data_IF_146031308509
#
_entry.id   IF_146031308509
#
_cell.length_a   1.000
_cell.length_b   1.000
_cell.length_c   1.000
_cell.angle_alpha   90.00
_cell.angle_beta   90.00
_cell.angle_gamma   90.00
#
_symmetry.space_group_name_H-M   'P 1'
#
loop_
_entity.id
_entity.type
_entity.pdbx_description
1 polymer ?
#
# COMPACT_ATOMS: atom_id res chain seq x y z
N UNK A 1 -14.11 -16.70 -30.00
CA UNK A 1 -13.39 -15.77 -29.18
C UNK A 1 -14.77 -14.78 -28.73
N UNK A 2 -15.38 -14.59 -27.61
CA UNK A 2 -16.64 -13.83 -27.77
C UNK A 2 -16.07 -12.75 -27.43
N UNK A 3 -17.18 -12.04 -27.95
CA UNK A 3 -17.19 -10.40 -27.95
C UNK A 3 -18.20 -9.51 -26.96
N UNK A 4 -17.98 -9.83 -26.06
CA UNK A 4 -19.55 -8.98 -24.89
C UNK A 4 -19.42 -7.35 -25.03
N UNK A 5 -20.32 -6.93 -25.79
CA UNK A 5 -20.79 -5.87 -26.36
C UNK A 5 -21.27 -5.12 -24.86
N UNK A 6 -20.52 -4.51 -23.73
CA UNK A 6 -21.45 -3.58 -22.79
C UNK A 6 -22.37 -3.00 -23.15
N UNK A 7 -23.95 -2.34 -22.31
CA UNK A 7 -24.53 -1.47 -22.45
C UNK A 7 -23.96 -0.14 -22.93
N UNK A 8 -22.74 0.42 -22.25
CA UNK A 8 -22.40 1.15 -22.64
C UNK A 8 -21.04 1.32 -24.08
N UNK A 9 -21.40 0.09 -24.91
CA UNK A 9 -20.32 0.37 -26.16
C UNK A 9 -19.19 -0.53 -25.98
N UNK A 10 -18.66 -0.67 -24.95
CA UNK A 10 -17.11 -1.08 -24.44
C UNK A 10 -16.91 -2.32 -24.45
N UNK A 11 -15.72 -3.12 -25.78
CA UNK A 11 -15.67 -3.93 -26.33
C UNK A 11 -15.06 -4.86 -25.59
N UNK A 12 -15.43 -6.08 -24.77
CA UNK A 12 -14.76 -6.97 -24.15
C UNK A 12 -14.46 -8.08 -24.82
N UNK A 13 -12.90 -8.66 -24.81
CA UNK A 13 -12.29 -9.88 -25.49
C UNK A 13 -12.20 -10.45 -24.31
N UNK A 14 -13.06 -11.32 -23.92
CA UNK A 14 -12.89 -12.59 -22.56
C UNK A 14 -13.05 -13.95 -23.47
N UNK A 15 -11.87 -14.71 -23.06
CA UNK A 15 -11.52 -15.67 -23.72
C UNK A 15 -11.88 -17.50 -22.67
N UNK A 16 -12.15 -16.76 -21.49
CA UNK A 16 -12.25 -17.71 -20.56
C UNK A 16 -13.67 -17.27 -19.60
N UNK A 17 -14.29 -18.93 -19.63
CA UNK A 17 -15.48 -18.70 -19.53
C UNK A 17 -15.77 -18.11 -18.20
N UNK A 18 -15.28 -18.96 -17.29
CA UNK A 18 -14.92 -18.27 -15.49
C UNK A 18 -14.99 -16.99 -15.50
N UNK A 19 -14.41 -16.22 -16.69
CA UNK A 19 -14.48 -15.03 -16.47
C UNK A 19 -15.64 -13.97 -17.25
N UNK A 20 -16.25 -14.61 -18.28
CA UNK A 20 -17.75 -14.22 -18.73
C UNK A 20 -18.42 -14.11 -17.55
N UNK A 21 -18.31 -15.07 -16.74
CA UNK A 21 -19.84 -15.16 -15.21
C UNK A 21 -19.29 -14.32 -14.40
N UNK A 22 -18.23 -14.22 -14.23
CA UNK A 22 -17.35 -12.80 -13.39
C UNK A 22 -17.94 -11.74 -14.13
N UNK A 23 -18.09 -11.42 -15.07
CA UNK A 23 -18.03 -9.93 -15.95
C UNK A 23 -19.16 -9.52 -15.99
N UNK A 24 -20.37 -11.19 -15.72
CA UNK A 24 -21.97 -10.52 -15.40
C UNK A 24 -21.81 -10.30 -14.07
N UNK A 25 -21.43 -10.82 -13.38
CA UNK A 25 -21.85 -10.26 -11.57
C UNK A 25 -21.83 -9.04 -11.14
N UNK A 26 -20.15 -8.63 -11.93
CA UNK A 26 -19.90 -6.98 -12.15
C UNK A 26 -20.42 -6.38 -12.41
N UNK A 27 -21.26 -6.13 -13.33
CA UNK A 27 -21.82 -5.77 -13.83
C UNK A 27 -23.32 -5.24 -13.45
N UNK A 28 -23.90 -6.29 -12.75
CA UNK A 28 -25.01 -6.94 -11.93
C UNK A 28 -24.37 -6.21 -10.40
N UNK A 29 -23.65 -5.43 -9.98
CA UNK A 29 -23.16 -4.97 -8.98
C UNK A 29 -23.30 -6.21 -7.61
N UNK A 30 -23.24 -7.55 -7.99
CA UNK A 30 -22.91 -9.05 -7.15
C UNK A 30 -21.43 -9.02 -6.81
N UNK A 31 -21.05 -9.06 -5.75
CA UNK A 31 -20.05 -9.27 -4.46
C UNK A 31 -19.11 -10.88 -5.86
N UNK A 32 -17.96 -10.29 -6.00
CA UNK A 32 -16.92 -12.15 -6.16
C UNK A 32 -16.69 -12.53 -5.40
N UNK A 33 -17.12 -14.37 -5.49
CA UNK A 33 -17.12 -15.33 -4.39
C UNK A 33 -15.13 -15.53 -4.32
N UNK A 34 -14.53 -16.34 -2.88
CA UNK A 34 -13.20 -16.30 -2.84
C UNK A 34 -12.76 -17.71 -3.86
N UNK A 35 -13.88 -18.28 -4.20
CA UNK A 35 -13.17 -19.50 -5.50
C UNK A 35 -13.40 -18.52 -7.01
N UNK A 36 -14.09 -17.63 -6.97
CA UNK A 36 -14.02 -16.64 -8.53
C UNK A 36 -12.70 -16.08 -8.44
N UNK A 37 -12.36 -15.48 -7.45
CA UNK A 37 -11.13 -14.81 -6.65
C UNK A 37 -10.21 -15.20 -7.05
N UNK A 38 -9.85 -17.01 -6.53
CA UNK A 38 -8.80 -17.67 -7.23
C UNK A 38 -8.60 -18.28 -8.49
N UNK A 39 -9.94 -18.18 -9.50
CA UNK A 39 -10.22 -18.25 -10.61
C UNK A 39 -9.20 -17.48 -11.37
N UNK A 40 -9.70 -16.02 -11.19
CA UNK A 40 -8.66 -14.95 -11.62
C UNK A 40 -7.31 -14.98 -11.45
N UNK A 41 -7.07 -15.46 -10.31
CA UNK A 41 -5.55 -15.37 -9.84
C UNK A 41 -4.82 -16.81 -10.60
N UNK A 42 -5.30 -17.45 -11.08
CA UNK A 42 -5.30 -18.54 -12.21
C UNK A 42 -5.10 -18.64 -13.40
N UNK A 43 -5.95 -17.28 -14.34
CA UNK A 43 -6.26 -17.63 -15.25
C UNK A 43 -5.31 -16.98 -16.50
N UNK A 44 -5.38 -17.70 -17.47
CA UNK A 44 -4.45 -17.35 -18.38
C UNK A 44 -5.26 -15.85 -19.12
N UNK A 45 -6.11 -15.43 -19.03
CA UNK A 45 -7.11 -14.26 -20.18
C UNK A 45 -6.57 -13.17 -19.60
N UNK A 46 -5.39 -12.88 -19.70
CA UNK A 46 -5.09 -11.66 -19.09
C UNK A 46 -5.58 -10.40 -19.25
N UNK A 47 -6.04 -10.43 -20.70
CA UNK A 47 -7.02 -9.31 -21.36
C UNK A 47 -8.37 -9.05 -20.90
N UNK A 48 -8.72 -10.54 -20.49
CA UNK A 48 -10.48 -10.09 -20.19
C UNK A 48 -9.99 -9.97 -18.81
N UNK A 49 -9.57 -9.73 -17.72
CA UNK A 49 -9.35 -10.41 -16.13
C UNK A 49 -8.90 -8.17 -16.51
N UNK A 50 -8.12 -8.00 -17.44
CA UNK A 50 -8.04 -6.24 -17.15
C UNK A 50 -9.27 -5.44 -17.63
N UNK A 51 -9.53 -6.32 -18.86
CA UNK A 51 -11.09 -5.71 -19.43
C UNK A 51 -12.10 -5.41 -17.92
N UNK A 52 -12.60 -6.28 -17.65
CA UNK A 52 -13.49 -6.32 -15.96
C UNK A 52 -12.99 -5.69 -15.04
N UNK A 53 -11.62 -5.15 -15.09
CA UNK A 53 -11.25 -4.32 -13.95
C UNK A 53 -10.96 -3.10 -14.24
N UNK A 54 -10.63 -2.41 -15.67
CA UNK A 54 -10.45 -1.11 -16.42
C UNK A 54 -11.95 -1.02 -16.07
N UNK A 55 -13.65 -1.81 -16.45
CA UNK A 55 -14.40 -1.20 -15.99
C UNK A 55 -14.85 -0.55 -15.02
N UNK A 56 -14.60 -1.21 -14.00
CA UNK A 56 -14.95 -0.92 -12.50
C UNK A 56 -14.04 0.49 -12.38
N UNK A 57 -12.74 0.36 -12.76
CA UNK A 57 -12.44 1.68 -12.42
C UNK A 57 -12.54 2.89 -12.88
N UNK A 58 -13.50 2.78 -14.72
CA UNK A 58 -13.87 3.80 -15.35
C UNK A 58 -15.27 4.28 -14.32
N UNK A 59 -16.23 2.98 -13.89
CA UNK A 59 -17.21 3.34 -13.36
C UNK A 59 -16.74 4.12 -12.06
N UNK A 60 -15.68 3.92 -11.65
CA UNK A 60 -15.97 4.87 -9.94
C UNK A 60 -14.50 6.15 -10.53
N UNK A 61 -14.21 6.16 -11.15
CA UNK A 61 -12.87 7.10 -11.52
C UNK A 61 -12.93 7.62 -12.66
N UNK A 62 -13.70 7.61 -13.76
CA UNK A 62 -13.41 7.91 -14.95
C UNK A 62 -12.45 7.64 -15.68
N UNK A 63 -12.05 8.53 -16.01
CA UNK A 63 -10.67 8.57 -17.03
C UNK A 63 -9.62 9.63 -15.71
N UNK A 64 -9.48 9.81 -14.88
CA UNK A 64 -8.66 10.62 -13.87
C UNK A 64 -8.15 9.21 -13.47
N UNK A 65 -6.86 9.51 -13.20
CA UNK A 65 -5.58 8.96 -11.85
C UNK A 65 -4.89 9.61 -11.22
N UNK A 66 -5.13 9.01 -10.16
CA UNK A 66 -4.23 9.91 -8.75
C UNK A 66 -2.64 9.78 -8.78
N UNK A 67 -2.29 11.10 -8.28
CA UNK A 67 -0.56 10.59 -7.38
C UNK A 67 -0.58 11.70 -6.55
N UNK A 68 0.63 11.38 -6.22
CA UNK A 68 0.88 12.40 -4.83
C UNK A 68 2.26 13.04 -5.15
N UNK A 69 2.50 13.76 -4.54
CA UNK A 69 3.50 14.92 -4.02
C UNK A 69 4.21 14.77 -2.40
N UNK A 70 5.08 13.75 -2.54
CA UNK A 70 5.33 13.45 -1.10
C UNK A 70 6.89 12.77 -0.64
N UNK A 71 7.06 13.17 0.72
CA UNK A 71 8.32 12.43 0.78
C UNK A 71 8.32 11.32 2.03
N UNK A 72 9.17 10.31 1.63
CA UNK A 72 9.59 9.47 2.95
C UNK A 72 10.70 9.78 4.03
N UNK A 73 9.89 9.70 5.45
CA UNK A 73 10.91 9.62 6.11
C UNK A 73 10.88 8.72 7.25
N UNK A 74 11.92 8.05 6.89
CA UNK A 74 12.46 6.77 7.79
C UNK A 74 13.07 7.42 9.04
N UNK A 75 12.25 7.46 10.25
CA UNK A 75 13.22 7.81 11.24
C UNK A 75 14.31 7.47 12.38
N UNK A 76 14.06 6.23 11.81
CA UNK A 76 15.45 4.79 12.33
C UNK A 76 15.28 3.75 11.92
N UNK A 77 16.06 2.94 11.05
CA UNK A 77 16.36 1.80 11.01
C UNK A 77 16.99 0.60 12.13
N UNK A 78 16.80 1.08 13.40
CA UNK A 78 17.05 -0.22 14.02
C UNK A 78 16.10 -0.10 14.69
N UNK A 79 15.83 -1.74 14.66
CA UNK A 79 14.59 -2.20 14.96
C UNK A 79 14.69 -3.86 16.13
N UNK A 80 14.29 -3.98 16.87
CA UNK A 80 14.54 -4.88 17.70
C UNK A 80 13.67 -6.52 17.08
N UNK A 81 12.88 -6.41 15.91
CA UNK A 81 12.43 -7.86 15.26
C UNK A 81 12.98 -8.23 14.15
N UNK A 82 14.15 -7.69 13.34
CA UNK A 82 14.89 -8.46 12.53
C UNK A 82 14.20 -9.26 12.26
N UNK A 83 13.56 -8.87 11.23
CA UNK A 83 12.38 -9.78 10.28
C UNK A 83 13.25 -10.22 9.36
N UNK A 84 12.82 -11.43 8.78
CA UNK A 84 13.65 -12.16 7.42
C UNK A 84 13.50 -11.43 6.71
N UNK A 85 12.34 -10.99 5.82
CA UNK A 85 11.54 -10.19 4.46
C UNK A 85 12.61 -8.66 4.99
N UNK A 86 13.47 -7.97 5.88
CA UNK A 86 13.66 -6.57 5.86
C UNK A 86 14.76 -6.50 6.05
N UNK A 87 15.06 -5.84 4.44
CA UNK A 87 16.65 -5.77 4.47
C UNK A 87 16.82 -4.32 4.93
N UNK A 88 16.07 -3.14 5.25
CA UNK A 88 15.97 -1.79 6.03
C UNK A 88 16.61 -2.18 7.76
N UNK A 89 16.32 -2.93 8.35
CA UNK A 89 16.56 -3.02 9.74
C UNK A 89 17.97 -3.49 9.85
N UNK A 90 18.22 -2.52 11.27
CA UNK A 90 19.71 -2.95 12.06
C UNK A 90 19.73 -3.13 13.11
N UNK A 91 20.43 -3.74 13.85
CA UNK A 91 20.87 -3.48 15.36
C UNK A 91 21.48 -2.53 15.47
N UNK A 92 20.98 -2.44 16.78
CA UNK A 92 21.75 -0.68 17.29
C UNK A 92 23.25 -0.45 17.21
N UNK A 93 23.66 -1.58 17.10
CA UNK A 93 25.00 -1.53 17.24
C UNK A 93 25.63 -1.34 15.87
N UNK A 94 25.35 -1.45 14.83
CA UNK A 94 25.25 -1.84 13.27
C UNK A 94 26.13 -0.52 13.58
N UNK A 95 27.39 -0.46 12.37
CA UNK A 95 27.75 0.60 11.64
C UNK A 95 27.04 1.70 10.80
N UNK A 96 26.03 1.33 10.49
CA UNK A 96 24.89 2.00 9.37
C UNK A 96 23.47 2.34 10.10
N UNK A 97 23.68 1.84 11.59
CA UNK A 97 22.39 2.09 12.54
C UNK A 97 22.17 3.69 12.38
N UNK A 98 21.30 4.20 12.29
CA UNK A 98 20.61 5.76 12.74
C UNK A 98 19.54 6.21 13.53
N UNK A 99 19.11 7.08 14.03
CA UNK A 99 17.79 7.87 14.52
C UNK A 99 18.14 9.52 14.06
N UNK A 100 17.60 9.74 13.36
CA UNK A 100 17.15 10.77 13.27
C UNK A 100 17.20 12.11 14.53
N UNK A 101 17.48 13.09 14.58
CA UNK A 101 17.09 14.25 15.63
C UNK A 101 15.83 14.70 15.16
N UNK A 102 15.18 15.32 16.16
CA UNK A 102 13.86 16.51 15.84
C UNK A 102 14.49 17.48 14.98
N UNK A 103 16.08 17.81 15.32
CA UNK A 103 16.05 19.01 14.62
C UNK A 103 16.86 18.07 13.14
N UNK A 104 16.99 17.47 12.95
CA UNK A 104 17.10 16.73 11.30
C UNK A 104 15.90 16.55 10.68
N UNK A 105 14.97 16.23 11.38
CA UNK A 105 13.58 15.69 10.70
C UNK A 105 12.61 17.43 10.14
N UNK A 106 13.38 18.68 11.33
CA UNK A 106 12.87 19.61 10.71
C UNK A 106 13.21 20.12 9.58
N UNK A 107 14.94 20.27 9.49
CA UNK A 107 16.18 20.60 8.33
C UNK A 107 15.71 19.78 7.27
N UNK A 108 14.89 18.49 7.23
CA UNK A 108 14.37 17.45 5.98
C UNK A 108 13.30 18.39 5.94
N UNK A 109 12.28 18.48 6.79
CA UNK A 109 10.96 19.05 6.11
C UNK A 109 11.04 20.21 5.63
N UNK A 110 12.04 21.10 6.30
CA UNK A 110 12.09 22.55 5.48
C UNK A 110 12.72 22.37 4.12
N UNK A 111 13.72 21.93 3.80
CA UNK A 111 14.24 21.50 2.40
C UNK A 111 13.84 20.72 1.57
N UNK A 112 12.31 20.13 1.96
CA UNK A 112 11.71 19.05 1.33
C UNK A 112 10.82 20.10 -0.15
N UNK A 113 10.67 21.30 0.17
CA UNK A 113 9.98 21.87 -1.44
C UNK A 113 8.47 21.40 -0.86
N UNK A 114 7.84 21.48 -2.29
CA UNK A 114 6.37 21.36 -2.28
C UNK A 114 5.78 20.76 -2.19
N UNK A 115 5.75 20.22 -1.11
CA UNK A 115 5.03 18.23 -0.89
C UNK A 115 3.72 18.77 -0.07
N UNK A 116 2.58 17.63 -0.56
CA UNK A 116 1.55 17.89 0.13
C UNK A 116 1.25 16.78 1.79
N UNK A 117 2.71 15.46 1.38
CA UNK A 117 2.46 14.59 2.49
C UNK A 117 3.50 14.66 2.88
N UNK A 118 4.04 13.59 4.30
CA UNK A 118 5.11 12.89 4.33
C UNK A 118 4.21 11.41 5.03
N UNK A 119 5.44 10.65 4.49
CA UNK A 119 5.02 9.10 4.73
C UNK A 119 6.18 8.66 5.78
N UNK A 120 6.13 8.57 7.12
CA UNK A 120 6.68 8.17 7.93
C UNK A 120 6.82 6.94 8.49
N UNK A 121 7.45 5.77 8.48
CA UNK A 121 7.51 4.18 9.24
C UNK A 121 9.45 4.52 9.56
N UNK A 122 9.51 3.61 10.71
CA UNK A 122 10.66 2.93 10.84
C UNK A 122 10.89 1.82 11.45
N UNK A 123 12.31 1.66 12.22
CA UNK A 123 12.24 0.11 13.00
C UNK A 123 11.83 0.69 14.41
N UNK A 124 11.24 -0.83 15.00
CA UNK A 124 10.79 -0.38 16.41
C UNK A 124 12.23 -0.69 17.62
N UNK A 125 12.53 1.03 17.51
CA UNK A 125 13.33 1.36 18.50
C UNK A 125 13.20 0.85 20.00
N UNK A 126 14.31 0.15 20.40
CA UNK A 126 13.95 -0.24 21.65
C UNK A 126 14.23 1.25 22.74
N UNK A 127 14.80 1.85 22.85
CA UNK A 127 15.10 2.97 23.78
C UNK A 127 14.29 4.57 23.41
N UNK A 128 14.02 4.75 22.16
CA UNK A 128 13.22 6.12 22.01
C UNK A 128 11.89 6.45 22.92
N UNK A 129 11.94 7.60 24.00
CA UNK A 129 10.60 7.51 24.57
C UNK A 129 9.46 7.91 23.58
N UNK A 130 8.21 8.20 24.54
CA UNK A 130 7.24 8.24 23.68
C UNK A 130 7.27 9.75 23.33
N UNK A 131 7.52 10.84 24.09
CA UNK A 131 7.44 12.16 23.64
C UNK A 131 8.15 12.21 22.07
N UNK A 132 9.41 11.48 21.75
CA UNK A 132 9.98 11.17 20.45
C UNK A 132 8.96 11.41 19.65
N UNK A 133 7.96 10.27 19.53
CA UNK A 133 6.98 10.19 18.19
C UNK A 133 6.23 11.51 18.44
N UNK A 134 5.84 12.08 19.46
CA UNK A 134 4.87 13.44 19.60
C UNK A 134 5.12 14.26 19.01
N UNK A 135 6.48 14.70 19.12
CA UNK A 135 7.69 15.85 19.19
C UNK A 135 7.81 15.87 17.72
N UNK A 136 8.25 14.86 16.84
CA UNK A 136 8.47 14.82 15.48
C UNK A 136 6.71 15.43 14.83
N UNK A 137 5.73 14.76 15.15
CA UNK A 137 4.09 15.21 14.70
C UNK A 137 4.02 16.44 14.63
N UNK A 138 4.32 16.75 15.57
CA UNK A 138 4.38 18.32 16.27
C UNK A 138 5.31 19.69 15.47
N UNK A 139 6.28 19.07 15.31
CA UNK A 139 7.47 19.53 14.69
C UNK A 139 6.69 19.56 13.26
N UNK A 140 6.88 18.64 12.23
CA UNK A 140 6.54 18.69 11.13
C UNK A 140 4.97 19.47 10.82
N UNK A 141 4.31 20.18 11.79
CA UNK A 141 3.10 20.55 11.56
C UNK A 141 3.35 22.19 12.01
N UNK A 142 3.99 22.51 12.84
CA UNK A 142 4.78 23.73 13.29
C UNK A 142 5.67 24.36 11.92
N UNK A 143 6.22 23.46 11.16
CA UNK A 143 6.45 23.89 9.55
C UNK A 143 5.96 23.80 8.83
N UNK A 144 4.83 23.08 8.48
CA UNK A 144 3.93 22.82 7.32
C UNK A 144 2.82 22.77 8.15
N UNK A 145 1.70 23.46 8.16
CA UNK A 145 0.80 23.31 8.83
C UNK A 145 -0.14 22.25 8.14
N UNK A 146 -0.45 22.65 6.89
CA UNK A 146 -1.09 22.03 5.86
C UNK A 146 -0.68 19.95 5.27
N UNK A 147 0.29 20.04 5.66
CA UNK A 147 1.01 18.74 4.99
C UNK A 147 0.14 18.01 5.99
N UNK A 148 -0.42 16.64 4.81
CA UNK A 148 -0.61 15.50 5.90
C UNK A 148 -0.12 14.59 6.18
N UNK A 149 -0.09 14.04 7.29
CA UNK A 149 0.89 13.28 7.98
C UNK A 149 0.71 11.66 7.89
N UNK A 150 1.05 10.46 7.33
CA UNK A 150 0.46 9.41 6.72
C UNK A 150 2.08 9.14 8.32
N UNK A 151 1.61 8.53 9.20
CA UNK A 151 2.46 8.15 10.03
C UNK A 151 2.02 6.59 10.64
N UNK A 152 3.01 5.87 11.45
CA UNK A 152 3.37 4.56 11.79
C UNK A 152 2.69 3.62 11.54
N UNK A 153 3.27 2.12 11.28
CA UNK A 153 2.34 1.07 11.14
C UNK A 153 1.85 0.52 12.08
N UNK A 154 0.86 -0.45 11.94
CA UNK A 154 -0.14 -0.97 13.11
C UNK A 154 0.99 -2.06 14.15
N UNK A 155 1.84 -2.16 13.43
CA UNK A 155 3.31 -2.99 13.95
C UNK A 155 3.78 -1.80 14.82
N UNK A 156 3.73 -1.25 14.82
CA UNK A 156 4.47 0.76 15.75
C UNK A 156 3.50 0.62 16.88
N UNK A 157 2.63 0.85 16.24
CA UNK A 157 1.04 1.32 16.91
C UNK A 157 1.27 0.29 17.89
N UNK A 158 1.27 -1.20 17.93
CA UNK A 158 1.45 -1.66 18.92
C UNK A 158 2.06 -2.21 19.79
N UNK A 159 3.32 -1.85 19.06
CA UNK A 159 4.89 -1.59 19.86
C UNK A 159 4.44 -0.56 20.57
N UNK A 160 4.23 0.63 20.50
CA UNK A 160 4.17 1.85 21.22
C UNK A 160 3.26 1.70 22.42
N UNK A 161 1.81 0.98 22.48
CA UNK A 161 0.76 0.86 22.84
C UNK A 161 1.29 -0.44 24.03
N UNK A 162 2.13 -1.35 23.78
CA UNK A 162 2.59 -2.30 24.54
C UNK A 162 3.64 -1.67 25.44
N UNK A 163 4.66 -0.88 25.18
CA UNK A 163 6.18 -0.19 25.70
C UNK A 163 5.64 0.90 26.51
N UNK A 164 4.66 1.44 26.29
CA UNK A 164 4.48 2.77 27.20
C UNK A 164 3.10 2.63 27.84
N UNK A 165 2.40 1.15 28.27
CA UNK A 165 1.14 1.03 28.60
C UNK A 165 -0.07 1.85 28.82
N UNK A 166 -0.14 2.54 27.25
CA UNK A 166 -1.28 3.35 26.09
C UNK A 166 -2.09 2.66 26.02
N UNK A 167 -3.25 2.58 25.86
CA UNK A 167 -4.53 1.88 25.27
C UNK A 167 -4.36 2.65 23.83
N UNK A 168 -4.50 1.51 22.72
CA UNK A 168 -4.63 1.94 21.50
C UNK A 168 -5.37 3.01 21.34
N UNK A 169 -6.71 3.11 21.95
CA UNK A 169 -7.37 4.67 21.53
C UNK A 169 -6.83 5.85 21.93
N UNK A 170 -6.29 5.50 23.25
CA UNK A 170 -5.95 7.30 23.38
C UNK A 170 -4.43 7.48 22.95
N UNK A 171 -4.13 6.39 22.31
CA UNK A 171 -2.75 6.51 21.29
C UNK A 171 -3.03 7.12 20.37
N UNK A 172 -4.34 6.82 19.87
CA UNK A 172 -4.29 7.49 18.19
C UNK A 172 -5.20 9.29 18.63
N UNK A 173 -6.13 9.07 19.71
CA UNK A 173 -6.31 10.22 20.26
C UNK A 173 -5.13 11.36 20.20
N UNK A 174 -4.05 10.78 20.87
CA UNK A 174 -2.07 11.46 21.20
C UNK A 174 -2.42 12.00 20.14
N UNK A 175 -1.55 11.43 18.91
CA UNK A 175 -1.29 11.13 17.52
C UNK A 175 -2.69 12.10 16.98
N UNK A 176 -3.60 12.07 16.90
CA UNK A 176 -4.50 12.69 16.23
C UNK A 176 -4.28 14.51 16.68
N UNK A 177 -4.12 14.25 17.77
CA UNK A 177 -4.16 15.84 18.59
C UNK A 177 -2.27 16.41 17.68
N UNK A 178 -1.30 15.32 17.97
CA UNK A 178 -0.26 15.55 17.63
C UNK A 178 -0.37 16.02 16.06
N UNK A 179 -0.96 15.89 15.27
CA UNK A 179 -1.41 15.96 13.69
C UNK A 179 -1.15 14.91 12.71
N UNK A 180 -1.70 13.79 13.48
CA UNK A 180 -1.94 12.43 12.71
C UNK A 180 -2.93 12.96 11.57
N UNK A 181 -2.60 12.39 9.97
CA UNK A 181 -4.05 12.57 9.30
C UNK A 181 -4.38 11.06 8.98
N UNK A 182 -3.52 10.15 8.93
CA UNK A 182 -3.67 8.79 8.14
C UNK A 182 -3.23 7.80 8.43
N UNK A 183 -2.69 6.55 8.87
CA UNK A 183 -1.75 5.09 8.71
C UNK A 183 -1.80 4.67 7.56
N UNK A 184 -0.50 4.28 7.36
CA UNK A 184 -0.21 3.44 6.36
C UNK A 184 -0.35 1.76 6.29
N UNK A 185 -0.23 1.29 5.50
CA UNK A 185 -0.97 -0.15 5.74
C UNK A 185 -0.09 -1.20 5.95
N UNK A 186 1.53 -0.95 6.13
CA UNK A 186 2.10 -1.47 6.41
C UNK A 186 2.38 -2.44 7.41
N UNK A 187 3.39 -3.57 7.58
CA UNK A 187 3.01 -4.84 8.66
C UNK A 187 1.99 -5.44 8.01
N UNK A 188 1.44 -5.65 7.39
CA UNK A 188 0.23 -6.65 6.81
C UNK A 188 0.60 -7.62 6.41
N UNK A 189 1.43 -7.81 5.58
CA UNK A 189 2.39 -8.27 4.53
C UNK A 189 1.19 -9.41 4.19
N UNK A 190 1.33 -10.32 4.74
CA UNK A 190 -0.07 -11.25 4.41
C UNK A 190 -0.62 -12.15 5.68
N UNK A 191 -1.78 -12.58 5.64
CA UNK A 191 -2.21 -13.16 6.85
C UNK A 191 -1.96 -14.43 6.64
N UNK A 192 -1.75 -15.26 6.20
CA UNK A 192 -1.76 -16.19 6.38
C UNK A 192 -0.74 -16.85 7.32
N UNK A 193 -0.89 -17.68 8.41
CA UNK A 193 0.30 -17.71 9.78
C UNK A 193 1.15 -18.52 9.09
N UNK A 194 0.80 -19.24 8.28
CA UNK A 194 2.45 -19.88 8.00
C UNK A 194 3.22 -19.59 6.77
N UNK A 195 2.58 -18.61 6.45
CA UNK A 195 3.79 -17.83 5.56
C UNK A 195 4.51 -17.02 6.17
N UNK A 196 3.35 -16.53 7.34
CA UNK A 196 3.80 -15.29 8.16
C UNK A 196 4.87 -15.50 9.32
N UNK A 197 4.75 -16.48 9.46
CA UNK A 197 5.68 -17.49 10.52
C UNK A 197 6.99 -17.59 10.02
N UNK A 198 7.53 -17.46 8.46
CA UNK A 198 8.28 -17.80 8.03
C UNK A 198 8.81 -16.41 7.27
N UNK A 199 8.31 -15.23 7.27
CA UNK A 199 8.71 -14.00 6.47
C UNK A 199 8.71 -12.85 7.33
N UNK A 200 8.27 -13.56 8.99
CA UNK A 200 8.11 -12.21 9.68
C UNK A 200 7.62 -12.85 10.82
N UNK A 201 8.12 -13.82 11.46
CA UNK A 201 7.73 -14.18 13.00
C UNK A 201 7.51 -13.21 14.08
N UNK A 202 7.81 -12.79 14.10
CA UNK A 202 8.20 -11.48 15.38
C UNK A 202 7.14 -10.51 15.13
N UNK A 203 6.80 -10.19 14.16
CA UNK A 203 5.64 -9.22 13.28
C UNK A 203 4.23 -9.94 14.49
N UNK A 204 3.31 -8.52 14.78
CA UNK A 204 1.98 -9.13 15.11
C UNK A 204 1.37 -9.90 13.85
N UNK A 205 0.41 -10.42 14.91
CA UNK A 205 -0.23 -11.41 13.86
C UNK A 205 -1.26 -10.71 12.51
N UNK A 206 -1.79 -11.77 11.46
CA UNK A 206 -2.90 -10.88 10.49
C UNK A 206 -3.68 -10.26 11.57
N UNK A 207 -4.17 -10.99 12.16
CA UNK A 207 -5.64 -10.41 13.36
C UNK A 207 -5.56 -9.57 14.29
N UNK A 208 -4.24 -9.56 14.55
CA UNK A 208 -3.84 -8.37 15.28
C UNK A 208 -4.02 -7.04 14.52
N UNK A 209 -3.15 -7.19 12.83
CA UNK A 209 -2.87 -6.11 12.47
C UNK A 209 -4.56 -5.38 12.45
N UNK A 210 -5.39 -6.12 11.79
CA UNK A 210 -6.70 -5.99 11.72
C UNK A 210 -7.30 -5.08 12.73
N UNK A 211 -7.71 -6.00 14.09
CA UNK A 211 -7.90 -5.27 15.31
C UNK A 211 -7.35 -3.72 15.32
N UNK A 212 -5.71 -3.76 15.13
CA UNK A 212 -5.09 -2.41 15.14
C UNK A 212 -6.14 -1.44 14.14
N UNK A 213 -6.12 -1.38 13.21
CA UNK A 213 -7.07 -0.98 12.37
C UNK A 213 -8.21 -0.64 12.22
N UNK A 214 -9.10 -1.30 12.94
CA UNK A 214 -10.54 -1.17 13.08
C UNK A 214 -10.27 -0.45 14.80
N UNK A 215 -9.32 -0.43 15.14
CA UNK A 215 -9.35 0.47 16.39
C UNK A 215 -9.05 2.19 15.66
N UNK A 216 -8.45 1.92 14.73
CA UNK A 216 -7.79 3.20 13.88
C UNK A 216 -9.24 3.70 13.60
N UNK A 217 -9.91 3.25 13.19
CA UNK A 217 -11.47 3.36 11.90
C UNK A 217 -12.41 3.94 13.17
N UNK A 218 -12.24 2.68 14.36
CA UNK A 218 -13.36 4.02 15.42
C UNK A 218 -12.92 5.38 15.87
N UNK A 219 -11.95 5.59 15.86
CA UNK A 219 -11.39 7.31 15.92
C UNK A 219 -11.34 7.63 14.87
N UNK A 220 -12.32 7.99 13.82
CA UNK A 220 -12.18 8.47 12.86
C UNK A 220 -11.28 8.85 11.98
N UNK A 221 -9.34 7.92 12.07
CA UNK A 221 -8.46 7.85 11.69
C UNK A 221 -8.53 6.74 10.10
N UNK A 222 -8.77 7.53 9.14
CA UNK A 222 -8.24 6.39 6.94
C UNK A 222 -6.73 5.62 7.37
N UNK A 223 -6.76 4.74 6.56
CA UNK A 223 -5.91 3.93 6.91
C UNK A 223 -5.43 3.35 5.41
N UNK A 224 -4.53 2.92 4.94
CA UNK A 224 -4.10 2.11 3.56
C UNK A 224 -4.06 0.21 3.97
N UNK A 225 -4.96 -0.48 3.59
CA UNK A 225 -4.12 -1.58 3.76
C UNK A 225 -3.28 -2.21 2.18
N UNK A 226 -1.94 -2.62 2.58
CA UNK A 226 -1.54 -3.59 1.82
C UNK A 226 -1.47 -4.83 1.83
N UNK A 227 -0.82 -5.52 0.75
CA UNK A 227 -0.08 -6.83 1.10
C UNK A 227 1.07 -7.08 0.30
N UNK A 228 2.29 -7.71 0.82
CA UNK A 228 3.17 -8.65 0.48
C UNK A 228 2.93 -9.60 -0.48
N UNK A 229 3.61 -9.51 -1.61
CA UNK A 229 3.41 -10.60 -2.83
C UNK A 229 4.23 -10.39 -3.84
N UNK A 230 4.68 -12.29 -4.20
CA UNK A 230 5.66 -12.59 -5.02
C UNK A 230 6.72 -13.26 -4.05
N UNK A 231 6.45 -13.64 -3.28
CA UNK A 231 7.61 -14.02 -2.28
C UNK A 231 7.45 -15.86 -1.98
N UNK A 232 6.66 -16.75 -1.12
CA UNK A 232 6.46 -17.47 -0.91
C UNK A 232 4.84 -18.00 -0.89
N UNK A 233 4.20 -17.09 -0.76
CA UNK A 233 2.58 -17.22 -0.63
C UNK A 233 1.66 -17.60 -1.85
N UNK A 234 1.08 -18.55 -1.57
CA UNK A 234 0.25 -19.30 -2.61
C UNK A 234 -1.09 -18.55 -3.11
N UNK A 235 -1.78 -18.70 -4.02
CA UNK A 235 -2.85 -18.25 -4.65
C UNK A 235 -4.32 -17.97 -3.53
N UNK A 236 -3.97 -19.13 -3.06
CA UNK A 236 -5.24 -18.83 -1.86
C UNK A 236 -5.21 -18.21 -0.03
N UNK A 237 -3.75 -17.95 -0.43
CA UNK A 237 -2.95 -16.87 1.00
C UNK A 237 -3.77 -15.47 0.42
N UNK A 238 -3.33 -15.20 -0.67
CA UNK A 238 -3.90 -14.37 -1.58
C UNK A 238 -5.14 -13.96 -1.52
N UNK A 239 -6.20 -14.95 -1.58
CA UNK A 239 -7.70 -14.52 -1.61
C UNK A 239 -8.10 -14.42 0.09
N UNK A 240 -7.69 -15.22 0.83
CA UNK A 240 -7.32 -15.22 2.32
C UNK A 240 -7.23 -14.12 2.87
N UNK A 241 -6.06 -13.26 2.37
CA UNK A 241 -5.66 -11.67 2.97
C UNK A 241 -6.77 -10.92 1.98
N UNK A 242 -6.96 -10.95 0.87
CA UNK A 242 -7.97 -9.98 0.64
C UNK A 242 -9.38 -9.98 1.29
N UNK A 243 -9.81 -11.31 1.21
CA UNK A 243 -11.37 -12.01 2.24
C UNK A 243 -11.10 -10.97 3.59
N UNK A 244 -10.47 -11.14 4.37
CA UNK A 244 -10.16 -10.19 5.59
C UNK A 244 -10.09 -8.63 5.60
N UNK A 245 -9.49 -8.51 4.55
CA UNK A 245 -9.55 -6.40 4.07
C UNK A 245 -11.11 -6.30 3.56
N UNK A 246 -11.40 -7.26 3.15
CA UNK A 246 -13.05 -6.80 2.61
C UNK A 246 -14.11 -6.71 3.57
N UNK A 247 -13.67 -7.78 4.20
CA UNK A 247 -14.48 -7.85 5.78
C UNK A 247 -15.04 -6.58 6.48
N UNK A 248 -13.32 -6.79 7.01
CA UNK A 248 -12.86 -5.62 8.17
C UNK A 248 -13.45 -3.96 6.78
N UNK A 249 -13.51 -3.50 5.67
CA UNK A 249 -13.94 -2.39 4.98
C UNK A 249 -15.23 -2.58 5.21
N UNK A 250 -16.22 -3.60 5.17
CA UNK A 250 -17.28 -4.01 5.11
C UNK A 250 -18.29 -3.07 6.36
N UNK A 251 -17.29 -3.49 7.56
CA UNK A 251 -17.97 -3.16 8.90
C UNK A 251 -17.28 -1.46 9.13
N UNK A 252 -16.08 -1.08 9.07
CA UNK A 252 -15.38 0.14 9.46
C UNK A 252 -15.87 1.06 8.07
N UNK A 253 -15.42 0.50 6.74
CA UNK A 253 -15.66 1.31 5.76
C UNK A 253 -14.44 2.61 6.02
N UNK A 254 -12.99 2.03 6.85
CA UNK A 254 -11.64 2.90 7.33
C UNK A 254 -10.67 3.12 6.20
N UNK A 255 -10.95 1.36 5.16
CA UNK A 255 -9.51 1.84 4.08
C UNK A 255 -10.14 2.33 2.95
N UNK A 256 -8.86 3.90 2.73
CA UNK A 256 -9.05 4.59 1.36
C UNK A 256 -8.59 3.64 0.49
N UNK A 257 -7.55 3.04 0.43
CA UNK A 257 -7.15 2.13 -0.55
C UNK A 257 -6.26 0.87 -0.27
N UNK A 258 -6.08 0.08 -1.39
CA UNK A 258 -5.22 -1.16 -1.06
C UNK A 258 -4.23 -1.18 -2.04
N UNK A 259 -3.02 -1.32 -1.32
CA UNK A 259 -1.58 -1.74 -2.30
C UNK A 259 -0.79 -2.69 -1.98
N UNK A 260 -1.15 -3.76 -3.14
CA UNK A 260 -0.32 -4.90 -3.50
C UNK A 260 0.94 -4.19 -3.60
N UNK A 261 2.25 -5.14 -2.61
CA UNK A 261 3.30 -4.67 -2.57
C UNK A 261 4.46 -5.83 -3.26
N UNK A 262 5.08 -5.60 -4.18
CA UNK A 262 5.79 -6.31 -5.19
C UNK A 262 7.06 -6.72 -3.82
N UNK A 263 7.48 -7.85 -3.92
CA UNK A 263 8.53 -8.29 -2.82
C UNK A 263 9.91 -8.30 -3.97
N UNK A 264 10.87 -7.99 -3.32
CA UNK A 264 12.17 -7.81 -3.72
C UNK A 264 13.15 -8.57 -3.02
N UNK A 265 14.06 -9.91 -3.36
CA UNK A 265 14.47 -10.31 -2.25
C UNK A 265 15.67 -10.20 -2.06
N UNK A 266 16.81 -9.44 -2.94
CA UNK A 266 17.99 -8.83 -2.90
C UNK A 266 18.24 -8.36 -1.13
N UNK A 267 19.52 -8.71 -0.20
CA UNK A 267 19.85 -8.78 0.55
C UNK A 267 18.72 -8.86 1.90
N UNK A 268 17.49 -9.33 2.19
CA UNK A 268 16.74 -9.87 2.54
C UNK A 268 16.86 -11.42 2.72
N UNK A 269 16.68 -12.24 3.96
CA UNK A 269 16.95 -13.51 4.26
C UNK A 269 15.76 -14.29 3.90
N UNK A 270 14.96 -13.80 3.10
CA UNK A 270 13.52 -14.99 2.13
C UNK A 270 14.25 -14.83 0.70
N UNK A 271 14.63 -16.24 0.62
CA UNK A 271 14.45 -16.58 -1.54
C UNK A 271 13.02 -16.64 -1.80
N UNK A 272 12.54 -16.60 -2.34
CA UNK A 272 11.73 -16.53 -3.35
C UNK A 272 11.10 -17.69 -3.68
N UNK A 273 10.00 -18.70 -3.65
CA UNK A 273 9.80 -19.96 -4.34
C UNK A 273 9.79 -20.08 -5.51
N UNK A 274 9.71 -19.11 -6.30
CA UNK A 274 9.57 -19.04 -7.59
C UNK A 274 10.22 -18.11 -8.20
N UNK A 275 10.38 -18.35 -9.41
CA UNK A 275 11.47 -17.23 -10.43
C UNK A 275 10.68 -16.28 -10.45
N UNK A 276 11.55 -15.16 -10.43
CA UNK A 276 11.43 -13.48 -10.62
C UNK A 276 9.75 -13.36 -11.01
N UNK A 277 8.87 -12.82 -10.30
CA UNK A 277 7.39 -12.51 -10.73
C UNK A 277 7.39 -12.00 -12.30
N UNK A 278 6.47 -12.74 -13.36
CA UNK A 278 6.32 -11.98 -14.76
C UNK A 278 5.45 -10.44 -14.45
N UNK A 279 5.54 -10.02 -15.50
CA UNK A 279 4.49 -8.58 -15.05
C UNK A 279 3.08 -9.61 -15.56
N UNK A 280 2.37 -10.61 -15.75
CA UNK A 280 1.43 -11.19 -15.55
C UNK A 280 0.91 -11.93 -14.33
N UNK A 281 2.01 -11.51 -13.44
CA UNK A 281 1.61 -12.22 -12.42
C UNK A 281 1.61 -10.98 -11.38
N UNK A 282 1.85 -10.40 -11.32
CA UNK A 282 1.90 -8.82 -11.22
C UNK A 282 0.32 -8.13 -11.69
N UNK A 283 -0.34 -8.07 -12.93
CA UNK A 283 -1.15 -7.69 -13.25
C UNK A 283 -2.38 -8.54 -12.94
N UNK A 284 -2.28 -9.68 -12.96
CA UNK A 284 -3.41 -10.92 -12.47
C UNK A 284 -3.74 -10.25 -11.23
N UNK A 285 -2.55 -10.18 -10.31
CA UNK A 285 -2.88 -9.47 -8.62
C UNK A 285 -3.63 -8.13 -8.87
N UNK A 286 -3.23 -7.12 -9.07
CA UNK A 286 -3.79 -6.16 -9.45
C UNK A 286 -5.40 -5.90 -9.80
N UNK A 287 -5.68 -6.99 -10.74
CA UNK A 287 -6.80 -6.99 -11.65
C UNK A 287 -8.02 -7.41 -10.68
N UNK A 288 -6.97 -8.63 -10.04
CA UNK A 288 -8.09 -9.44 -9.10
C UNK A 288 -8.30 -8.78 -7.89
N UNK A 289 -7.41 -7.64 -7.31
CA UNK A 289 -7.34 -6.90 -6.33
C UNK A 289 -8.49 -5.79 -6.32
N UNK A 290 -8.87 -5.29 -7.85
CA UNK A 290 -9.80 -4.69 -7.98
C UNK A 290 -11.56 -4.40 -8.41
N UNK A 291 -11.36 -6.23 -8.76
CA UNK A 291 -12.44 -6.78 -8.69
C UNK A 291 -13.28 -7.65 -7.90
N UNK A 292 -12.35 -8.02 -6.86
CA UNK A 292 -12.51 -8.63 -5.71
C UNK A 292 -13.24 -6.99 -4.21
N UNK A 293 -12.17 -6.34 -4.29
CA UNK A 293 -11.85 -5.45 -3.37
C UNK A 293 -13.05 -4.28 -3.66
N UNK A 294 -14.26 -4.60 -4.38
CA UNK A 294 -15.53 -3.36 -4.86
C UNK A 294 -15.57 -2.35 -3.73
N UNK A 295 -15.90 -2.92 -2.41
CA UNK A 295 -15.81 -2.22 -1.00
C UNK A 295 -14.35 -0.49 -0.67
N UNK A 296 -13.81 -1.12 -1.77
CA UNK A 296 -12.00 -0.26 -1.63
C UNK A 296 -11.84 0.96 -2.23
N UNK A 297 -12.33 2.01 -2.26
CA UNK A 297 -12.39 2.86 -3.18
C UNK A 297 -10.93 3.12 -4.67
N UNK A 298 -9.65 2.81 -4.06
CA UNK A 298 -8.33 2.94 -4.38
C UNK A 298 -7.51 1.65 -4.60
N UNK A 299 -7.31 1.70 -6.01
CA UNK A 299 -6.16 0.64 -5.79
C UNK A 299 -5.04 1.48 -6.33
N UNK A 300 -4.14 1.15 -5.54
CA UNK A 300 -2.40 1.93 -5.55
C UNK A 300 -1.59 1.15 -6.20
N UNK A 301 -0.77 1.43 -7.44
CA UNK A 301 0.56 0.32 -7.60
C UNK A 301 1.45 1.25 -7.23
N UNK A 302 2.31 0.93 -6.78
CA UNK A 302 3.84 1.48 -6.10
C UNK A 302 5.07 1.41 -7.22
N UNK A 303 4.89 2.29 -7.69
CA UNK A 303 5.74 2.38 -9.68
C UNK A 303 7.48 1.77 -9.18
N UNK A 304 7.79 2.56 -8.01
CA UNK A 304 9.17 1.95 -7.45
C UNK A 304 8.79 0.99 -7.33
N UNK A 305 8.00 0.09 -7.04
CA UNK A 305 8.09 -1.77 -6.35
C UNK A 305 8.01 -2.28 -8.00
N UNK A 306 7.02 -1.96 -8.90
CA UNK A 306 6.61 -2.77 -9.90
C UNK A 306 7.71 -2.25 -10.92
N UNK A 307 7.93 -0.86 -11.05
CA UNK A 307 8.64 -0.33 -12.21
C UNK A 307 7.28 0.99 -12.61
N UNK A 308 8.14 1.50 -13.70
CA UNK A 308 7.23 2.64 -14.23
C UNK A 308 6.48 1.87 -15.21
N UNK A 309 6.90 1.12 -16.21
CA UNK A 309 6.59 0.28 -17.64
C UNK A 309 5.23 -0.14 -17.31
N UNK A 310 5.96 -1.24 -15.79
CA UNK A 310 4.37 -2.17 -15.37
C UNK A 310 3.76 -1.35 -15.10
N UNK A 311 3.43 0.04 -13.59
CA UNK A 311 3.01 0.81 -13.05
C UNK A 311 2.16 1.53 -14.11
N UNK A 312 2.71 1.74 -15.57
CA UNK A 312 1.67 2.77 -16.88
C UNK A 312 0.53 1.35 -17.31
N UNK A 313 0.68 0.35 -17.54
CA UNK A 313 0.11 -0.45 -17.96
C UNK A 313 -0.59 -1.14 -17.15
N UNK A 314 -0.40 -1.53 -15.37
CA UNK A 314 -1.53 -1.38 -14.64
C UNK A 314 -2.62 -0.26 -14.37
N UNK A 315 -2.56 0.97 -14.87
CA UNK A 315 -3.54 2.09 -15.25
C UNK A 315 -4.50 1.63 -16.31
N UNK A 316 -4.23 0.52 -17.15
CA UNK A 316 -5.76 -0.05 -18.36
C UNK A 316 -6.00 -1.45 -16.86
N UNK A 317 -5.27 -1.26 -16.34
CA UNK A 317 -6.04 -2.97 -15.37
C UNK A 317 -6.63 -2.44 -13.88
N UNK A 318 -7.04 -1.66 -14.00
CA UNK A 318 -8.08 -1.00 -12.56
C UNK A 318 -7.76 -0.42 -11.73
N UNK A 319 -6.01 -0.42 -11.91
CA UNK A 319 -5.38 0.79 -11.18
C UNK A 319 -5.58 2.37 -11.24
N UNK A 320 -6.39 3.03 -10.11
CA UNK A 320 -6.42 4.52 -10.61
C UNK A 320 -5.34 5.62 -9.81
N UNK A 321 -4.43 4.84 -9.22
CA UNK A 321 -3.54 5.46 -8.56
C UNK A 321 -2.10 5.04 -8.19
N UNK A 322 -0.84 5.48 -9.02
CA UNK A 322 0.11 5.56 -9.76
C UNK A 322 1.39 5.92 -8.23
N UNK A 323 0.74 5.91 -7.18
CA UNK A 323 1.60 6.39 -6.24
C UNK A 323 2.38 8.03 -5.76
N UNK A 324 3.28 8.08 -5.61
CA UNK A 324 3.77 9.48 -5.74
C UNK A 324 5.09 9.58 -6.17
N UNK A 325 5.77 10.75 -5.42
CA UNK A 325 7.42 11.01 -5.75
C UNK A 325 8.57 10.11 -4.96
N UNK A 326 7.98 9.85 -3.72
CA UNK A 326 8.93 9.04 -2.96
C UNK A 326 10.11 10.19 -2.43
N UNK A 327 10.23 11.44 -2.45
CA UNK A 327 11.31 12.00 -2.05
C UNK A 327 11.74 10.76 -0.63
N UNK A 328 13.55 10.71 -0.88
CA UNK A 328 13.99 9.93 0.59
C UNK A 328 13.47 8.82 0.84
N UNK A 329 13.20 7.86 -0.46
CA UNK A 329 12.72 6.37 0.01
C UNK A 329 13.73 5.47 0.23
N UNK A 330 13.80 4.68 1.07
CA UNK A 330 15.39 3.76 1.77
C UNK A 330 14.68 2.25 1.59
N UNK A 331 13.21 1.93 1.80
CA UNK A 331 13.13 0.40 2.75
C UNK A 331 13.07 -0.33 1.11
N UNK A 332 12.36 -0.16 -0.38
CA UNK A 332 12.31 -0.57 -0.88
C UNK A 332 13.45 -0.73 -1.59
N UNK A 333 14.40 0.40 -1.55
CA UNK A 333 15.84 0.25 -2.53
C UNK A 333 16.65 -0.44 -1.28
N UNK A 334 17.01 -0.81 -0.32
CA UNK A 334 17.56 -1.67 0.68
C UNK A 334 17.10 -3.13 0.06
N UNK A 335 16.11 -3.35 -0.43
CA UNK A 335 15.70 -4.62 -0.81
C UNK A 335 16.14 -5.05 -2.48
N UNK A 336 16.79 -3.95 -2.76
CA UNK A 336 17.43 -4.33 -4.47
C UNK A 336 16.59 -4.00 -5.37
N UNK A 337 15.37 -2.94 -5.28
CA UNK A 337 14.99 -2.22 -5.88
C UNK A 337 15.56 -1.09 -7.34
N UNK A 338 15.78 -1.47 -8.44
CA UNK A 338 16.75 -0.90 -9.52
C UNK A 338 15.69 0.71 -10.09
N UNK A 339 14.52 0.80 -9.41
CA UNK A 339 14.07 2.10 -9.73
C UNK A 339 14.73 3.15 -9.35
N UNK A 340 14.62 4.57 -10.51
CA UNK A 340 15.37 5.60 -9.53
C UNK A 340 14.73 5.92 -7.92
N UNK A 341 15.74 6.50 -7.26
CA UNK A 341 15.10 6.85 -5.64
C UNK A 341 14.19 7.91 -5.45
N UNK A 342 13.74 8.62 -6.70
CA UNK A 342 12.46 9.34 -6.55
C UNK A 342 11.61 9.25 -7.82
N UNK A 343 11.07 10.15 -8.32
CA UNK A 343 10.18 10.39 -9.23
C UNK A 343 9.90 11.64 -9.34
N UNK A 344 10.07 12.53 -10.42
CA UNK A 344 9.20 14.26 -10.06
C UNK A 344 7.45 14.00 -10.68
N UNK A 345 6.91 14.78 -10.25
CA UNK A 345 6.30 15.54 -10.54
C UNK A 345 5.71 15.00 -12.21
N UNK A 346 6.68 15.94 -13.29
CA UNK A 346 6.32 16.03 -14.53
C UNK A 346 6.53 14.80 -14.94
N UNK A 347 7.37 13.44 -14.11
CA UNK A 347 7.59 12.54 -14.40
C UNK A 347 5.78 11.14 -14.54
N UNK A 348 5.67 11.48 -13.51
CA UNK A 348 4.08 10.25 -12.67
C UNK A 348 3.58 11.14 -13.85
N UNK A 349 3.53 12.55 -14.09
CA UNK A 349 1.85 13.43 -15.05
C UNK A 349 2.20 12.52 -16.72
N UNK A 350 3.83 12.27 -16.79
CA UNK A 350 3.72 12.09 -18.48
C UNK A 350 3.48 10.36 -18.08
N UNK A 351 3.53 9.37 -17.03
CA UNK A 351 3.54 8.24 -17.22
C UNK A 351 1.67 7.90 -17.55
N UNK A 352 0.94 8.88 -16.73
CA UNK A 352 -0.50 8.91 -16.60
C UNK A 352 -1.17 9.75 -18.08
N UNK A 353 -0.56 10.20 -18.53
CA UNK A 353 -1.24 10.87 -20.01
C UNK A 353 -0.58 10.00 -21.26
N UNK A 354 0.32 9.55 -21.10
CA UNK A 354 0.51 8.68 -22.06
C UNK A 354 0.21 7.28 -22.51
N UNK A 355 -0.37 7.04 -21.06
CA UNK A 355 -1.60 5.52 -21.02
C UNK A 355 -2.84 6.67 -21.06
N UNK A 356 -2.99 7.17 -21.30
CA UNK A 356 -4.49 8.24 -22.10
C UNK A 356 -5.08 8.58 -20.74
N UNK A 357 -4.92 8.77 -20.09
CA UNK A 357 -5.75 9.50 -18.62
C UNK A 357 -5.44 10.88 -18.44
N UNK A 358 -6.43 11.66 -17.35
CA UNK A 358 -6.05 12.74 -16.88
C UNK A 358 -5.34 12.59 -15.45
N UNK A 359 -4.16 12.89 -15.47
CA UNK A 359 -3.56 12.92 -13.87
C UNK A 359 -3.93 13.78 -13.23
N UNK A 360 -4.84 13.53 -11.87
CA UNK A 360 -5.00 14.43 -10.63
C UNK A 360 -3.81 14.38 -9.26
N UNK A 361 -3.72 15.43 -9.00
CA UNK A 361 -2.86 15.56 -7.81
C UNK A 361 -3.54 15.69 -6.65
N UNK A 362 -3.19 14.76 -6.00
CA UNK A 362 -3.57 14.89 -4.63
C UNK A 362 -2.92 14.45 -2.80
N UNK A 363 -3.51 14.99 -2.17
CA UNK A 363 -2.59 14.28 -0.79
C UNK A 363 -3.35 12.80 -0.27
N UNK A 364 -2.75 12.45 0.60
CA UNK A 364 -2.81 10.76 1.04
C UNK A 364 -4.33 10.87 1.62
N UNK A 365 -5.14 11.45 1.60
CA UNK A 365 -6.92 11.41 1.54
C UNK A 365 -7.90 11.65 0.24
N UNK A 366 -6.84 12.07 -0.46
CA UNK A 366 -7.84 11.93 -1.80
C UNK A 366 -8.12 13.04 -2.15
N UNK A 367 -7.74 14.27 -1.53
CA UNK A 367 -8.26 15.65 -1.10
C UNK A 367 -7.43 16.12 -2.76
N UNK A 368 -7.90 16.98 -3.65
CA UNK A 368 -7.02 17.64 -5.13
C UNK A 368 -6.29 18.83 -4.29
N UNK A 369 -5.06 18.89 -4.57
CA UNK A 369 -4.41 19.64 -4.04
C UNK A 369 -3.71 21.10 -4.92
N UNK A 370 -3.80 20.67 -6.17
CA UNK A 370 -3.56 21.94 -7.20
C UNK A 370 -4.15 21.26 -8.39
#
# INVERSE_FOLDING_TARGET
>A
MNILCTKDGTMKIITDSNLEAIAEKVEAGIPITDDEALAMLLTSDIMGICSIAHSIKQKLHGNVVYYGVNMNLNYTNVCMLRCPLCAFSRDKNNADAYVLSIDDIANKITQAGDIDEVHIVGGLHPDLPFSYYEDMLKTIKAIKPTMHIVAFTAVEYDYLSKKFDIPLDELFVRFKNAGLGSIPGGGAEIFAPEVREIIAPKKISGKRWLEVMAIAHRNGIKTNATMLCNHIEKPADIVDHLHHIRQLQDTTKGFKTFVPLAFHEEHTKIKAKRKEPTGYDIIRMYATARIYLHNVPHIKALWMYVGPKVAQVLLQCGVDDIGATYYDEKVVHSAGAKTPAWGSEPFLQHLIRDAGFTPLRVNASYIPTR
#
